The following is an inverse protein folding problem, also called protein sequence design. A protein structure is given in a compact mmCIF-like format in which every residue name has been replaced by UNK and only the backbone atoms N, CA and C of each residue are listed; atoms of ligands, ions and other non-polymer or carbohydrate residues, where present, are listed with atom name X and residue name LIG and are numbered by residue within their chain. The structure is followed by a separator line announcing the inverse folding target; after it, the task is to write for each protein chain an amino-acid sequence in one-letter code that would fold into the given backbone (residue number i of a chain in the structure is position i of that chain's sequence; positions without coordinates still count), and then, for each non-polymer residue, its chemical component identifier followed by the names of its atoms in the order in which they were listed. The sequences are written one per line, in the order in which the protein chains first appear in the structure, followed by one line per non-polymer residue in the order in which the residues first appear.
data_IF_325824633771
#
_entry.id   IF_325824633771
#
_cell.length_a   1.000
_cell.length_b   1.000
_cell.length_c   1.000
_cell.angle_alpha   90.00
_cell.angle_beta   90.00
_cell.angle_gamma   90.00
#
_symmetry.space_group_name_H-M   'P 1'
#
loop_
_entity.id
_entity.type
_entity.pdbx_description
1 polymer ?
#
# COMPACT_ATOMS: atom_id res chain seq x y z
N UNK A 1 -10.16 18.62 -11.49
CA UNK A 1 -9.37 19.20 -11.74
C UNK A 1 -9.39 19.87 -13.15
N UNK A 2 -9.84 20.87 -13.18
CA UNK A 2 -10.55 22.14 -14.62
C UNK A 2 -11.99 21.46 -15.08
N UNK A 3 -12.24 21.99 -16.01
CA UNK A 3 -14.08 21.87 -16.73
C UNK A 3 -13.88 20.38 -17.09
N UNK A 4 -13.15 19.53 -16.86
CA UNK A 4 -12.51 18.04 -17.85
C UNK A 4 -13.48 17.32 -16.55
N UNK A 5 -14.26 16.71 -16.80
CA UNK A 5 -14.66 15.01 -15.78
C UNK A 5 -13.50 14.27 -16.35
N UNK A 6 -12.83 13.70 -15.01
CA UNK A 6 -12.23 12.80 -15.39
C UNK A 6 -12.84 11.51 -14.90
N UNK A 7 -12.98 10.74 -15.11
CA UNK A 7 -14.06 8.91 -13.97
C UNK A 7 -12.35 8.50 -13.44
N UNK A 8 -13.04 8.22 -12.03
CA UNK A 8 -11.65 7.66 -11.38
C UNK A 8 -12.14 6.67 -10.60
N UNK A 9 -11.72 5.79 -10.78
CA UNK A 9 -11.72 4.37 -9.63
C UNK A 9 -11.57 4.49 -8.01
N UNK A 10 -12.83 4.55 -7.32
CA UNK A 10 -12.74 4.29 -5.88
C UNK A 10 -12.62 3.60 -5.11
N UNK A 11 -12.72 2.18 -6.03
CA UNK A 11 -12.37 0.79 -5.39
C UNK A 11 -10.93 0.11 -5.67
N UNK A 12 -11.30 -1.24 -5.86
CA UNK A 12 -10.30 -1.98 -5.75
C UNK A 12 -9.53 -1.74 -7.24
N UNK A 13 -8.58 -1.24 -7.25
CA UNK A 13 -7.50 -0.64 -8.31
C UNK A 13 -6.44 -1.29 -8.69
N UNK A 14 -5.35 -1.98 -7.98
CA UNK A 14 -4.45 -2.28 -8.67
C UNK A 14 -3.80 -3.94 -8.24
N UNK A 15 -3.69 -5.19 -8.75
CA UNK A 15 -3.45 -6.12 -8.59
C UNK A 15 -2.12 -7.02 -9.36
N UNK A 16 -1.42 -8.19 -8.79
CA UNK A 16 -0.11 -8.64 -9.43
C UNK A 16 -0.53 -9.95 -9.33
N UNK A 17 0.69 -10.72 -10.10
CA UNK A 17 0.22 -12.42 -11.13
C UNK A 17 0.58 -12.90 -9.36
N UNK A 18 1.26 -12.51 -8.38
CA UNK A 18 1.93 -13.16 -7.50
C UNK A 18 0.89 -13.57 -6.28
N UNK A 19 0.03 -12.21 -6.16
CA UNK A 19 -1.00 -12.40 -5.00
C UNK A 19 -2.40 -12.74 -5.25
N UNK A 20 -2.57 -12.56 -6.70
CA UNK A 20 -4.06 -12.76 -6.99
C UNK A 20 -4.20 -13.60 -8.27
N UNK A 21 -3.48 -14.61 -8.16
CA UNK A 21 -3.72 -15.81 -8.99
C UNK A 21 -5.36 -16.16 -9.48
N UNK A 22 -6.54 -16.14 -8.81
CA UNK A 22 -7.88 -16.38 -8.98
C UNK A 22 -8.39 -15.32 -9.85
N UNK A 23 -8.19 -13.84 -9.40
CA UNK A 23 -8.22 -13.02 -10.54
C UNK A 23 -7.69 -12.81 -11.60
N UNK A 24 -6.28 -13.31 -11.63
CA UNK A 24 -5.96 -13.43 -13.01
C UNK A 24 -6.37 -14.23 -14.05
N UNK A 25 -6.54 -15.68 -13.25
CA UNK A 25 -7.49 -16.37 -13.88
C UNK A 25 -8.65 -15.78 -14.15
N UNK A 26 -9.64 -15.34 -13.59
CA UNK A 26 -10.72 -14.45 -13.83
C UNK A 26 -10.90 -13.76 -15.06
N UNK A 27 -9.39 -13.13 -14.99
CA UNK A 27 -9.58 -11.77 -16.24
C UNK A 27 -9.32 -12.79 -17.44
N UNK A 28 -8.35 -13.91 -17.20
CA UNK A 28 -8.01 -14.36 -18.94
C UNK A 28 -9.06 -14.83 -19.07
N UNK A 29 -10.01 -16.06 -18.37
CA UNK A 29 -11.55 -16.59 -18.91
C UNK A 29 -12.37 -15.70 -19.35
N UNK A 30 -12.41 -14.52 -18.60
CA UNK A 30 -13.29 -13.46 -19.60
C UNK A 30 -12.94 -12.39 -20.34
N UNK A 31 -11.74 -12.35 -21.12
CA UNK A 31 -10.89 -11.93 -21.63
C UNK A 31 -10.90 -10.16 -21.34
N UNK A 32 -10.37 -10.29 -20.54
CA UNK A 32 -10.50 -8.76 -19.59
C UNK A 32 -9.24 -8.14 -19.80
N UNK A 33 -9.07 -7.33 -20.63
CA UNK A 33 -7.75 -6.14 -20.94
C UNK A 33 -7.17 -5.56 -19.57
N UNK A 34 -5.86 -5.59 -19.30
CA UNK A 34 -4.72 -5.07 -18.38
C UNK A 34 -3.45 -4.73 -18.81
N UNK A 35 -3.22 -3.90 -18.03
CA UNK A 35 -2.16 -2.90 -18.41
C UNK A 35 -1.11 -2.75 -17.18
N UNK A 36 -0.23 -2.91 -17.42
CA UNK A 36 1.19 -2.34 -16.53
C UNK A 36 0.43 -1.02 -15.50
N UNK A 37 0.76 -1.27 -14.13
CA UNK A 37 0.83 -0.12 -13.20
C UNK A 37 1.69 -0.09 -11.98
N UNK A 38 1.76 1.36 -11.44
CA UNK A 38 2.66 2.02 -10.16
C UNK A 38 1.63 1.87 -9.22
N UNK A 39 2.35 0.97 -8.64
CA UNK A 39 1.86 1.27 -6.85
C UNK A 39 3.11 1.98 -6.09
N UNK A 40 2.52 3.28 -5.62
CA UNK A 40 3.23 3.95 -5.25
C UNK A 40 2.79 4.46 -3.82
N UNK A 41 3.44 5.30 -2.73
CA UNK A 41 2.68 5.16 -1.92
C UNK A 41 4.06 6.70 -1.19
N UNK A 42 3.32 7.88 -1.17
CA UNK A 42 3.78 9.11 -0.72
C UNK A 42 3.28 10.51 0.33
N UNK A 43 3.87 10.51 1.22
CA UNK A 43 3.34 11.34 2.26
C UNK A 43 3.92 13.24 1.99
N UNK A 44 2.61 13.73 2.59
CA UNK A 44 3.05 15.16 2.81
C UNK A 44 2.33 15.29 4.24
N UNK A 45 3.20 16.38 5.10
CA UNK A 45 2.54 16.31 5.96
C UNK A 45 2.61 17.59 6.04
N UNK A 46 1.16 18.54 6.08
CA UNK A 46 0.99 19.83 5.97
C UNK A 46 1.78 20.98 7.97
N UNK A 47 1.58 21.58 6.56
CA UNK A 47 2.76 22.92 7.70
C UNK A 47 4.16 22.05 8.31
N UNK A 48 4.10 21.69 7.23
CA UNK A 48 6.02 20.90 7.52
C UNK A 48 6.61 20.51 5.86
N UNK A 49 8.09 20.72 5.71
CA UNK A 49 8.47 20.58 4.47
C UNK A 49 8.72 18.82 4.54
N UNK A 50 8.00 18.38 5.30
CA UNK A 50 8.19 16.96 5.50
C UNK A 50 6.89 16.31 4.32
N UNK A 51 8.22 15.77 2.91
CA UNK A 51 7.07 15.52 1.95
C UNK A 51 8.01 14.17 1.44
N UNK A 52 7.59 12.80 0.81
CA UNK A 52 8.65 11.95 -0.04
C UNK A 52 7.65 11.33 -0.43
N UNK A 53 7.94 10.49 -1.20
CA UNK A 53 7.72 9.32 -2.42
C UNK A 53 8.26 7.97 -2.38
N UNK A 54 7.18 6.88 -1.93
CA UNK A 54 8.39 5.76 -1.96
C UNK A 54 9.01 4.82 -2.95
N UNK A 55 8.89 5.82 -4.16
CA UNK A 55 9.51 4.96 -5.37
C UNK A 55 10.70 5.21 -5.35
N UNK A 56 11.73 4.28 -4.90
CA UNK A 56 13.19 4.32 -4.45
C UNK A 56 14.07 5.61 -3.77
N UNK A 57 15.21 5.44 -3.95
CA UNK A 57 16.03 6.61 -3.13
C UNK A 57 15.49 8.25 -3.56
N UNK A 58 15.45 8.36 -4.88
CA UNK A 58 14.97 9.71 -5.55
C UNK A 58 13.44 10.09 -5.07
N UNK A 59 12.94 9.03 -5.19
CA UNK A 59 11.09 9.71 -4.32
C UNK A 59 11.52 9.86 -3.13
N UNK A 60 12.81 9.19 -2.13
CA UNK A 60 12.72 9.46 -0.82
C UNK A 60 13.29 11.14 -0.67
N UNK A 61 14.29 11.28 -1.15
CA UNK A 61 14.74 12.61 -1.38
C UNK A 61 14.25 13.43 -2.42
N UNK A 62 12.97 13.08 -2.68
CA UNK A 62 12.49 14.61 -3.99
C UNK A 62 12.75 15.73 -3.63
N UNK A 63 12.39 16.23 -1.71
CA UNK A 63 12.86 17.00 -1.36
C UNK A 63 14.20 17.24 -0.87
N UNK A 64 15.25 17.86 -1.56
CA UNK A 64 16.76 17.88 -1.04
C UNK A 64 16.70 18.11 0.26
N UNK A 65 15.84 19.28 0.57
CA UNK A 65 16.57 19.42 2.00
C UNK A 65 16.00 18.45 2.83
N UNK A 66 15.16 17.13 2.77
CA UNK A 66 15.56 16.26 4.03
C UNK A 66 16.62 15.78 4.10
N UNK A 67 16.96 15.73 3.10
CA UNK A 67 18.89 15.55 3.31
C UNK A 67 19.74 16.07 4.71
N UNK A 68 19.17 17.26 5.04
CA UNK A 68 19.66 17.91 6.04
C UNK A 68 18.10 17.98 7.35
N UNK A 69 17.73 16.89 7.15
CA UNK A 69 16.69 16.87 8.40
C UNK A 69 17.11 15.75 9.09
N UNK A 70 17.50 15.68 10.10
CA UNK A 70 18.25 14.42 11.53
C UNK A 70 16.51 13.70 11.43
N UNK A 71 15.52 14.51 11.65
CA UNK A 71 14.17 13.43 11.47
C UNK A 71 14.03 12.47 10.60
N UNK A 72 13.54 13.34 9.49
CA UNK A 72 13.81 12.63 8.47
C UNK A 72 14.54 11.46 7.86
N UNK A 73 15.69 11.51 8.31
CA UNK A 73 17.17 10.64 7.90
C UNK A 73 16.45 9.62 8.92
N UNK A 74 16.26 9.76 10.04
CA UNK A 74 16.03 8.97 11.74
C UNK A 74 14.59 8.33 11.29
N UNK A 75 13.96 8.27 10.13
CA UNK A 75 12.91 7.54 10.10
C UNK A 75 12.93 6.78 8.80
N UNK A 76 14.04 7.29 7.36
CA UNK A 76 14.59 6.49 6.82
C UNK A 76 15.07 5.35 7.46
N UNK A 77 16.01 5.46 8.31
CA UNK A 77 16.76 4.52 9.16
C UNK A 77 15.87 3.70 9.48
N UNK A 78 14.52 3.91 10.80
CA UNK A 78 13.62 3.31 11.05
C UNK A 78 13.04 2.19 9.60
N UNK A 79 12.94 3.07 8.97
CA UNK A 79 12.07 1.77 7.68
C UNK A 79 12.81 0.76 7.26
N UNK A 80 14.21 1.41 7.07
CA UNK A 80 15.07 -0.11 6.63
C UNK A 80 15.06 -1.24 7.88
N UNK A 81 15.71 -0.90 9.16
CA UNK A 81 15.70 -1.34 9.93
C UNK A 81 14.20 -2.26 10.31
N UNK A 82 13.03 -1.64 10.63
CA UNK A 82 11.65 -2.21 10.39
C UNK A 82 11.22 -3.16 9.32
N UNK A 83 11.94 -2.87 8.03
CA UNK A 83 11.63 -3.70 7.02
C UNK A 83 12.30 -5.14 7.19
N UNK A 84 13.86 -5.12 7.49
CA UNK A 84 14.94 -6.14 7.87
C UNK A 84 14.53 -7.26 9.25
N UNK A 85 13.85 -6.08 10.04
CA UNK A 85 13.92 -7.06 11.38
C UNK A 85 11.81 -8.05 10.77
N UNK A 86 11.33 -7.28 10.06
CA UNK A 86 9.86 -7.45 9.95
C UNK A 86 9.75 -9.57 9.39
N UNK A 87 10.13 -10.18 10.51
CA UNK A 87 9.83 -11.51 10.48
C UNK A 87 8.57 -12.24 11.58
N UNK A 88 7.77 -12.44 10.73
CA UNK A 88 7.02 -13.85 11.61
C UNK A 88 7.12 -14.28 12.61
N UNK A 89 8.33 -15.05 12.34
CA UNK A 89 9.11 -15.80 12.87
C UNK A 89 9.33 -15.55 14.24
N UNK A 90 9.39 -13.98 14.47
CA UNK A 90 10.24 -13.48 16.06
C UNK A 90 9.17 -12.99 16.40
N UNK A 91 7.66 -13.12 16.18
CA UNK A 91 6.76 -12.46 17.00
C UNK A 91 6.28 -13.70 17.29
N UNK A 92 6.80 -13.70 19.50
CA UNK A 92 6.12 -15.15 20.20
C UNK A 92 4.62 -14.33 20.35
N UNK A 93 4.04 -13.12 20.77
CA UNK A 93 3.49 -12.54 21.39
C UNK A 93 2.04 -12.41 20.01
N UNK A 94 1.22 -13.32 20.61
CA UNK A 94 0.08 -13.32 19.28
C UNK A 94 -0.96 -12.44 19.40
N UNK A 95 -0.74 -11.54 20.33
CA UNK A 95 -2.23 -10.53 20.33
C UNK A 95 -1.62 -9.41 19.82
N UNK A 96 -0.09 -9.23 20.30
CA UNK A 96 0.43 -7.71 20.37
C UNK A 96 -0.24 -7.03 18.75
N UNK A 97 -0.46 -5.90 19.25
CA UNK A 97 -0.84 -5.17 18.22
C UNK A 97 0.38 -4.25 17.33
N UNK A 98 0.04 -3.83 16.36
CA UNK A 98 0.66 -2.85 15.63
C UNK A 98 1.87 -1.56 16.04
N UNK A 99 0.71 -0.88 16.88
CA UNK A 99 1.33 0.32 17.67
C UNK A 99 1.84 -0.26 18.80
N UNK A 100 1.91 -1.33 19.78
CA UNK A 100 2.51 -1.38 21.23
C UNK A 100 3.98 -2.25 20.08
N UNK A 101 3.78 -2.75 19.18
CA UNK A 101 4.92 -3.46 18.56
C UNK A 101 6.00 -2.37 18.44
N UNK A 102 5.68 -1.62 17.51
CA UNK A 102 6.28 -0.16 17.17
C UNK A 102 7.34 0.45 18.26
N UNK A 103 6.21 0.72 19.11
CA UNK A 103 6.71 1.31 20.97
C UNK A 103 7.52 0.57 21.67
N UNK A 104 7.44 -1.06 21.32
CA UNK A 104 8.09 -1.70 22.14
C UNK A 104 9.87 -1.98 21.14
N UNK A 105 9.89 -1.44 20.06
CA UNK A 105 10.95 -1.78 19.42
C UNK A 105 11.50 -0.19 19.33
N UNK A 106 11.21 0.67 20.18
CA UNK A 106 11.43 2.24 20.21
C UNK A 106 11.80 3.08 18.95
N UNK A 107 10.84 2.64 17.79
CA UNK A 107 11.28 3.48 16.47
C UNK A 107 10.50 5.01 16.74
N UNK A 108 11.13 5.69 15.99
CA UNK A 108 10.88 7.07 15.54
C UNK A 108 9.70 7.28 15.79
N UNK A 109 8.98 8.55 16.12
CA UNK A 109 7.57 9.22 16.19
C UNK A 109 7.44 9.52 14.76
N UNK A 110 8.34 9.80 13.98
CA UNK A 110 8.45 10.41 12.46
C UNK A 110 8.01 9.02 11.56
N UNK A 111 8.85 7.92 11.84
CA UNK A 111 8.03 6.94 11.15
C UNK A 111 6.95 5.90 11.68
N UNK A 112 6.49 6.22 12.90
CA UNK A 112 5.60 5.60 13.23
C UNK A 112 4.46 6.55 13.00
N UNK A 113 4.80 7.97 12.82
CA UNK A 113 3.10 8.78 12.40
C UNK A 113 3.12 9.17 11.00
N UNK A 114 4.12 9.53 10.24
CA UNK A 114 4.77 9.68 9.22
C UNK A 114 5.11 8.53 8.03
N UNK A 115 5.28 7.38 8.48
CA UNK A 115 4.96 6.06 7.58
C UNK A 115 4.25 5.11 7.82
N UNK A 116 4.45 4.39 8.89
CA UNK A 116 3.46 2.69 9.10
C UNK A 116 2.44 3.27 9.35
N UNK A 117 1.76 4.08 9.91
CA UNK A 117 0.42 4.57 10.49
C UNK A 117 -0.41 5.11 9.13
N UNK A 118 0.27 6.43 8.42
CA UNK A 118 -0.17 6.28 7.23
C UNK A 118 -0.66 5.83 6.06
N UNK A 119 0.67 4.74 5.64
CA UNK A 119 0.28 3.58 4.90
C UNK A 119 -0.48 2.25 5.19
N UNK A 120 -0.58 2.27 6.20
CA UNK A 120 -1.79 1.26 6.83
C UNK A 120 -3.07 1.59 6.84
N UNK A 121 -3.34 3.05 6.99
CA UNK A 121 -4.64 4.00 6.65
C UNK A 121 -4.87 4.41 5.40
N UNK A 122 -4.12 4.37 4.77
CA UNK A 122 -4.35 4.20 3.19
C UNK A 122 -4.57 3.07 2.50
N UNK A 123 -4.13 1.78 3.19
CA UNK A 123 -4.17 0.49 1.64
C UNK A 123 -5.45 -0.15 2.79
N UNK A 124 -6.14 0.11 4.21
CA UNK A 124 -7.53 -0.29 4.68
C UNK A 124 -8.23 0.74 4.62
N UNK A 125 -8.46 1.55 4.26
CA UNK A 125 -8.92 3.22 4.66
C UNK A 125 -9.99 3.06 5.90
N UNK A 126 -8.51 3.14 6.82
CA UNK A 126 -9.03 3.44 8.13
C UNK A 126 -8.66 4.20 8.22
N UNK A 127 -9.09 5.11 9.81
CA UNK A 127 -8.50 6.41 10.83
C UNK A 127 -7.23 5.72 11.27
N UNK A 128 -5.88 6.66 11.25
CA UNK A 128 -4.83 6.40 11.90
C UNK A 128 -5.23 5.71 13.61
N UNK A 129 -6.16 6.03 14.32
CA UNK A 129 -6.20 6.03 15.64
C UNK A 129 -6.70 4.39 15.48
N UNK A 130 -7.40 3.44 14.59
CA UNK A 130 -7.92 2.34 14.27
C UNK A 130 -6.22 1.41 13.85
N UNK A 131 -5.72 2.00 12.68
CA UNK A 131 -4.24 1.40 12.41
C UNK A 131 -3.64 0.92 13.53
N UNK A 132 -3.07 1.35 14.13
CA UNK A 132 -2.48 0.96 15.49
C UNK A 132 -2.99 -0.32 16.24
N UNK A 133 -4.00 0.00 16.76
CA UNK A 133 -4.51 -1.84 17.10
C UNK A 133 -4.86 -2.69 16.56
N UNK A 134 -4.25 -2.37 14.78
CA UNK A 134 -4.38 -4.00 13.54
C UNK A 134 -3.68 -4.63 14.54
N UNK A 135 -3.92 -5.78 14.46
CA UNK A 135 -3.34 -7.00 14.81
C UNK A 135 -1.67 -6.76 14.38
N UNK A 136 -0.67 -7.30 15.01
CA UNK A 136 0.88 -7.65 14.25
C UNK A 136 0.47 -8.55 12.84
N UNK A 137 0.53 -9.60 13.71
CA UNK A 137 0.80 -10.75 12.74
C UNK A 137 -0.25 -10.65 11.53
N UNK A 138 -1.40 -10.04 11.24
CA UNK A 138 -2.33 -9.90 10.13
C UNK A 138 -1.38 -8.81 9.13
N UNK A 139 -1.06 -7.54 9.81
CA UNK A 139 -0.38 -6.70 9.14
C UNK A 139 1.16 -7.51 8.50
N UNK A 140 2.05 -7.94 9.07
CA UNK A 140 3.41 -8.54 8.73
C UNK A 140 3.20 -9.41 7.95
N UNK A 141 1.92 -10.62 7.60
CA UNK A 141 1.39 -11.03 6.86
C UNK A 141 1.31 -10.57 5.81
N UNK A 142 0.23 -9.63 5.97
CA UNK A 142 0.04 -8.92 4.50
C UNK A 142 0.98 -8.40 3.29
N UNK A 143 1.89 -7.45 4.29
CA UNK A 143 3.31 -6.96 3.92
C UNK A 143 3.85 -8.13 3.17
N UNK A 144 4.59 -8.89 3.70
CA UNK A 144 5.02 -10.26 3.14
C UNK A 144 4.69 -10.89 1.99
N UNK A 145 3.34 -11.39 2.11
CA UNK A 145 3.06 -11.59 1.11
C UNK A 145 3.05 -10.90 -0.33
N UNK A 146 2.42 -9.52 -0.12
CA UNK A 146 2.46 -8.33 -1.30
C UNK A 146 3.97 -8.08 -1.71
N UNK A 147 5.02 -8.06 -0.85
CA UNK A 147 6.32 -7.92 -0.88
C UNK A 147 6.63 -6.29 -0.62
N UNK A 148 5.93 -5.79 0.49
CA UNK A 148 6.13 -4.32 -0.10
C UNK A 148 7.19 -4.02 1.64
N UNK A 149 7.41 -4.94 2.08
CA UNK A 149 9.02 -5.09 2.65
C UNK A 149 10.35 -5.11 1.64
N UNK A 150 10.14 -5.39 0.31
CA UNK A 150 11.38 -5.77 -0.71
C UNK A 150 11.55 -4.07 -0.76
N UNK A 151 13.25 -3.62 -1.13
CA UNK A 151 13.42 -2.85 -1.25
C UNK A 151 13.71 -3.22 -3.18
N UNK A 152 13.74 -4.50 -3.24
CA UNK A 152 14.42 -4.89 -5.07
C UNK A 152 13.27 -5.73 -5.51
N UNK A 153 13.53 -5.75 -6.37
CA UNK A 153 12.51 -7.08 -7.18
C UNK A 153 10.90 -6.80 -6.52
N UNK A 154 10.55 -6.25 -6.31
CA UNK A 154 9.01 -5.96 -6.07
C UNK A 154 7.84 -6.16 -7.55
N UNK A 155 6.99 -7.01 -7.07
CA UNK A 155 6.02 -7.24 -7.94
C UNK A 155 5.44 -6.29 -9.09
N UNK A 156 5.73 -6.64 -10.19
CA UNK A 156 5.20 -5.92 -10.88
C UNK A 156 3.73 -5.23 -10.80
N UNK A 157 3.17 -4.54 -10.47
CA UNK A 157 1.80 -4.07 -10.80
C UNK A 157 0.68 -4.00 -11.72
N UNK A 158 -0.59 -3.91 -11.44
CA UNK A 158 -1.48 -4.29 -12.67
C UNK A 158 -2.85 -3.16 -12.71
N UNK A 159 -3.18 -2.97 -13.38
CA UNK A 159 -5.02 -2.59 -13.38
C UNK A 159 -5.43 -2.84 -14.76
N UNK A 160 -6.90 -2.85 -14.40
CA UNK A 160 -7.70 -3.17 -15.77
C UNK A 160 -7.53 -1.75 -16.64
N UNK A 161 -7.54 -2.70 -18.00
CA UNK A 161 -7.50 -1.01 -19.10
C UNK A 161 -8.69 -0.86 -18.74
N UNK A 162 -9.06 0.83 -19.03
CA UNK A 162 -9.95 1.54 -19.36
C UNK A 162 -10.70 1.49 -18.48
N UNK A 163 -9.88 1.38 -16.93
CA UNK A 163 -10.12 0.68 -15.84
C UNK A 163 -11.34 0.08 -15.31
N UNK A 164 -11.99 -0.65 -13.91
CA UNK A 164 -12.76 -1.72 -13.32
C UNK A 164 -14.19 -1.63 -13.92
N UNK A 165 -14.72 -0.61 -14.60
CA UNK A 165 -15.88 -0.47 -14.92
C UNK A 165 -16.14 -1.46 -16.36
N UNK A 166 -15.25 -1.15 -16.81
CA UNK A 166 -15.30 -2.12 -18.13
C UNK A 166 -15.41 -3.52 -18.28
N UNK A 167 -14.67 -4.34 -17.08
CA UNK A 167 -15.16 -5.46 -16.32
C UNK A 167 -16.15 -6.15 -16.07
N UNK A 168 -16.52 -4.92 -15.25
CA UNK A 168 -18.24 -5.14 -14.78
C UNK A 168 -19.42 -5.06 -15.67
N UNK A 169 -19.09 -4.14 -16.51
CA UNK A 169 -19.98 -4.28 -17.89
C UNK A 169 -19.74 -5.32 -19.02
N UNK A 170 -18.42 -5.78 -19.14
CA UNK A 170 -18.46 -6.93 -19.70
C UNK A 170 -19.12 -8.52 -18.70
N UNK A 171 -19.35 -8.60 -17.22
CA UNK A 171 -19.84 -9.18 -16.77
C UNK A 171 -21.25 -9.41 -17.15
N UNK A 172 -21.23 -8.32 -17.01
CA UNK A 172 -23.22 -7.97 -16.84
C UNK A 172 -23.73 -8.62 -17.74
N UNK A 173 -22.97 -7.90 -19.12
CA UNK A 173 -23.75 -8.45 -20.36
C UNK A 173 -23.41 -9.90 -20.41
N UNK A 174 -22.98 -10.81 -19.74
CA UNK A 174 -22.70 -12.15 -20.08
C UNK A 174 -23.63 -12.89 -19.40
N UNK A 175 -24.38 -12.12 -18.06
CA UNK A 175 -25.40 -12.69 -17.07
C UNK A 175 -27.07 -12.67 -17.40
N UNK A 176 -27.15 -12.49 -18.96
CA UNK A 176 -28.34 -12.04 -19.69
C UNK A 176 -29.82 -12.64 -18.80
N UNK A 177 -30.43 -12.02 -18.28
CA UNK A 177 -31.68 -12.28 -17.65
C UNK A 177 -31.75 -12.61 -15.93
N UNK A 178 -30.55 -12.58 -15.43
CA UNK A 178 -30.73 -12.83 -13.93
C UNK A 178 -30.07 -11.72 -13.47
N UNK A 179 -31.60 -10.88 -12.69
CA UNK A 179 -31.29 -10.15 -11.74
C UNK A 179 -31.14 -9.85 -10.08
N UNK A 180 -29.80 -9.60 -9.81
CA UNK A 180 -29.71 -9.40 -8.58
C UNK A 180 -30.02 -8.08 -7.94
N UNK A 181 -31.42 -8.67 -7.29
CA UNK A 181 -31.16 -7.44 -6.36
C UNK A 181 -30.79 -7.30 -5.12
#
# INVERSE_FOLDING_TARGET
IGKKKVPVDIGFIVFNFKTYPNLIKFFEENKIDIEKSDMSFSVKVENSNFEYCGKGLSGIFSNRMNLFNFKFLKMVFDIVKFYKDSDLSNVTDKEITLGNYLIKKNLSKEFINYHIIPMVSAIWSMPPYAAGKMPLKFFLKFFQNHGLFKFKNRPQWYTVSKRSRTYVESIISKISGQHFK
#
